data_IF_622249407796
#
_entry.id   IF_622249407796
#
_cell.length_a   1.000
_cell.length_b   1.000
_cell.length_c   1.000
_cell.angle_alpha   90.00
_cell.angle_beta   90.00
_cell.angle_gamma   90.00
#
_symmetry.space_group_name_H-M   'P 1'
#
loop_
_entity.id
_entity.type
_entity.pdbx_description
1 polymer ?
#
# COMPACT_ATOMS: atom_id res chain seq x y z
N UNK A 1 -44.91 15.49 -41.44
CA UNK A 1 -44.36 16.37 -42.00
C UNK A 1 -42.94 16.05 -41.50
N UNK A 2 -41.88 16.39 -42.56
CA UNK A 2 -41.50 16.17 -43.90
C UNK A 2 -40.26 15.68 -44.25
N UNK A 3 -39.40 14.65 -44.21
CA UNK A 3 -39.71 14.37 -46.06
C UNK A 3 -37.78 14.39 -46.74
N UNK A 4 -37.04 13.74 -46.40
CA UNK A 4 -36.52 12.98 -47.86
C UNK A 4 -35.25 13.96 -47.97
N UNK A 5 -34.21 13.61 -48.75
CA UNK A 5 -34.00 12.55 -49.66
C UNK A 5 -32.46 12.32 -49.93
N UNK A 6 -31.58 10.99 -50.03
CA UNK A 6 -30.89 10.46 -50.74
C UNK A 6 -30.29 10.83 -52.41
N UNK A 7 -29.35 10.37 -52.29
CA UNK A 7 -28.70 9.39 -53.97
C UNK A 7 -27.29 10.00 -54.09
N UNK A 8 -26.39 9.23 -54.10
CA UNK A 8 -26.12 7.97 -54.78
C UNK A 8 -25.19 8.26 -56.10
N UNK A 9 -24.12 7.86 -56.50
CA UNK A 9 -22.92 7.49 -57.64
C UNK A 9 -22.31 8.27 -58.59
N UNK A 10 -20.98 8.40 -58.46
CA UNK A 10 -20.65 7.32 -59.86
C UNK A 10 -18.84 7.66 -59.60
N UNK A 11 -18.25 6.22 -59.64
CA UNK A 11 -16.90 5.95 -60.41
C UNK A 11 -16.41 6.29 -61.33
N UNK A 12 -15.33 6.25 -62.08
CA UNK A 12 -14.55 6.26 -62.74
C UNK A 12 -12.75 5.63 -62.53
N UNK A 13 -12.12 5.46 -63.30
CA UNK A 13 -10.94 4.61 -63.20
C UNK A 13 -9.94 5.57 -64.04
N UNK A 14 -8.46 5.34 -63.40
CA UNK A 14 -7.45 5.65 -64.17
C UNK A 14 -5.96 4.97 -64.16
N UNK A 15 -6.03 4.03 -65.69
CA UNK A 15 -4.90 3.22 -65.31
C UNK A 15 -3.64 4.14 -65.49
N UNK A 16 -2.24 3.26 -65.20
CA UNK A 16 -1.09 3.60 -65.03
C UNK A 16 0.09 3.20 -64.09
N UNK A 17 0.14 1.62 -64.95
CA UNK A 17 1.98 1.30 -65.25
C UNK A 17 2.91 0.95 -64.24
N UNK A 18 3.16 -0.65 -63.61
CA UNK A 18 4.51 -0.44 -63.24
C UNK A 18 6.00 -0.42 -62.70
N UNK A 19 6.86 -0.36 -61.46
CA UNK A 19 8.35 -0.10 -62.28
C UNK A 19 8.50 -1.18 -60.59
N UNK A 20 9.36 -1.85 -60.81
CA UNK A 20 10.17 -2.87 -60.11
C UNK A 20 10.72 -1.98 -58.90
N UNK A 21 11.25 -2.29 -57.92
CA UNK A 21 12.69 -2.26 -56.97
C UNK A 21 12.71 -2.42 -55.51
N UNK A 22 13.48 -3.44 -55.13
CA UNK A 22 14.21 -3.92 -53.84
C UNK A 22 13.75 -3.39 -52.74
N UNK A 23 13.62 -4.96 -52.28
CA UNK A 23 13.65 -5.19 -50.93
C UNK A 23 14.89 -4.23 -49.92
N UNK A 24 14.52 -3.94 -48.31
CA UNK A 24 15.42 -3.71 -47.28
C UNK A 24 15.13 -4.62 -46.02
N UNK A 25 15.44 -5.52 -45.68
CA UNK A 25 15.12 -5.57 -44.07
C UNK A 25 15.53 -4.71 -43.32
N UNK A 26 14.43 -4.43 -42.65
CA UNK A 26 14.25 -3.64 -41.22
C UNK A 26 14.97 -4.94 -40.35
N UNK A 27 16.19 -4.63 -40.00
CA UNK A 27 16.79 -4.98 -38.41
C UNK A 27 16.56 -4.48 -37.16
N UNK A 28 16.03 -5.43 -36.28
CA UNK A 28 15.05 -4.53 -34.93
C UNK A 28 16.37 -4.67 -34.12
N UNK A 29 16.70 -2.87 -34.09
CA UNK A 29 17.44 -2.80 -32.69
C UNK A 29 17.26 -3.14 -31.39
N UNK A 30 17.82 -4.08 -30.81
CA UNK A 30 17.24 -4.36 -29.62
C UNK A 30 17.99 -3.06 -28.54
N UNK A 31 17.47 -2.30 -27.90
CA UNK A 31 17.58 -1.38 -27.10
C UNK A 31 18.01 -1.78 -25.67
N UNK A 32 19.45 -2.46 -25.57
CA UNK A 32 19.88 -3.01 -24.70
C UNK A 32 20.30 -1.64 -23.63
N UNK A 33 19.04 -1.87 -22.22
CA UNK A 33 19.29 -1.26 -20.78
C UNK A 33 20.29 -1.09 -20.73
N UNK A 34 21.72 -0.31 -20.86
CA UNK A 34 22.53 -0.42 -19.59
C UNK A 34 22.55 -0.24 -18.48
N UNK A 35 22.38 -0.85 -17.54
CA UNK A 35 22.37 -0.18 -16.09
C UNK A 35 23.83 0.77 -15.66
N UNK A 36 23.06 1.57 -15.61
CA UNK A 36 24.11 2.81 -15.20
C UNK A 36 24.23 2.25 -13.39
N UNK A 37 25.91 2.65 -13.28
CA UNK A 37 26.54 2.06 -12.31
C UNK A 37 26.15 2.67 -10.79
N UNK A 38 25.06 2.36 -9.59
CA UNK A 38 24.48 3.02 -9.33
C UNK A 38 25.68 3.67 -8.27
N UNK A 39 25.95 4.90 -7.56
CA UNK A 39 26.60 5.70 -7.16
C UNK A 39 26.12 4.69 -5.31
N UNK A 40 26.93 4.59 -4.83
CA UNK A 40 26.67 4.25 -3.16
C UNK A 40 26.02 5.55 -2.51
N UNK A 41 24.67 5.72 -2.62
CA UNK A 41 24.00 6.18 -1.63
C UNK A 41 23.60 5.33 -0.59
N UNK A 42 23.08 5.65 0.03
CA UNK A 42 22.21 5.08 1.65
C UNK A 42 21.74 4.06 1.05
N UNK A 43 20.72 3.14 2.07
CA UNK A 43 20.29 2.04 1.69
C UNK A 43 18.58 2.47 1.23
N UNK A 44 18.27 1.96 0.03
CA UNK A 44 17.27 2.43 -0.45
C UNK A 44 16.31 2.01 0.37
N UNK A 45 14.99 3.01 0.16
CA UNK A 45 14.08 2.78 0.92
C UNK A 45 13.18 2.98 -0.23
N UNK A 46 12.05 1.93 0.61
CA UNK A 46 10.52 1.87 -0.16
C UNK A 46 9.76 3.18 -0.40
N UNK A 47 9.09 3.16 -1.42
CA UNK A 47 8.07 4.60 -1.65
C UNK A 47 6.75 4.00 -1.00
N UNK A 48 6.23 2.76 -0.66
CA UNK A 48 5.59 2.84 0.29
C UNK A 48 5.41 1.72 1.11
N UNK A 49 5.18 2.04 3.07
CA UNK A 49 4.97 1.32 3.62
C UNK A 49 3.63 0.99 4.09
N UNK A 50 3.53 -0.32 4.35
CA UNK A 50 1.56 -0.63 4.68
C UNK A 50 1.73 -1.43 5.36
N UNK A 51 0.53 -1.21 6.27
CA UNK A 51 0.49 -2.38 7.78
C UNK A 51 -1.14 -2.58 7.55
N UNK A 52 -1.11 -4.09 8.28
CA UNK A 52 -2.11 -4.79 8.84
C UNK A 52 -2.65 -3.98 10.39
N UNK A 53 -4.22 -3.81 10.47
CA UNK A 53 -4.53 -2.99 11.56
C UNK A 53 -4.70 -3.69 13.23
N UNK A 54 -5.14 -4.54 13.18
CA UNK A 54 -5.45 -5.38 14.55
C UNK A 54 -4.76 -6.76 14.50
N UNK A 55 -4.19 -6.83 15.75
CA UNK A 55 -3.00 -7.80 16.05
C UNK A 55 -1.58 -7.42 15.34
N UNK A 56 -1.64 -6.12 14.67
CA UNK A 56 -0.40 -5.73 13.93
C UNK A 56 0.14 -4.60 14.57
N UNK A 57 -0.92 -3.43 14.69
CA UNK A 57 -0.36 -2.28 15.38
C UNK A 57 -0.95 -2.21 16.44
N UNK A 58 -2.02 -2.80 16.93
CA UNK A 58 -2.63 -2.44 18.40
C UNK A 58 -3.39 -4.02 18.94
N UNK A 59 -3.91 -3.99 19.99
CA UNK A 59 -4.69 -5.13 20.88
C UNK A 59 -5.71 -4.46 21.63
N UNK A 60 -6.68 -5.25 21.82
CA UNK A 60 -7.29 -6.46 21.32
C UNK A 60 -7.55 -6.33 19.56
N UNK A 61 -8.27 -7.19 18.97
CA UNK A 61 -8.27 -6.87 17.78
C UNK A 61 -9.50 -6.83 17.85
N UNK A 62 -10.32 -6.12 17.21
CA UNK A 62 -11.77 -5.26 17.26
C UNK A 62 -12.70 -6.22 17.36
N UNK A 63 -12.68 -7.37 16.75
CA UNK A 63 -14.19 -8.67 16.65
C UNK A 63 -14.04 -9.74 18.57
N UNK A 64 -12.72 -8.96 19.26
CA UNK A 64 -12.38 -9.32 20.38
C UNK A 64 -13.22 -8.89 21.49
N UNK A 65 -13.41 -7.39 21.16
CA UNK A 65 -14.17 -6.00 22.29
C UNK A 65 -15.72 -7.25 22.79
N UNK A 66 -15.90 -6.89 24.09
CA UNK A 66 -17.07 -6.67 24.64
C UNK A 66 -18.11 -5.74 24.51
N UNK A 67 -18.81 -5.27 23.54
CA UNK A 67 -19.40 -4.37 23.00
C UNK A 67 -18.69 -3.05 22.33
N UNK A 68 -17.44 -2.67 22.51
CA UNK A 68 -16.77 -2.00 21.34
C UNK A 68 -17.06 -0.41 21.46
N UNK A 69 -17.50 -0.18 21.10
CA UNK A 69 -18.19 1.20 20.34
C UNK A 69 -19.38 1.73 22.07
N UNK A 70 -19.28 2.91 22.21
CA UNK A 70 -18.52 4.26 22.07
C UNK A 70 -16.85 3.71 22.77
N UNK A 71 -15.93 4.48 21.89
CA UNK A 71 -14.65 4.32 22.97
C UNK A 71 -14.22 5.86 23.24
N UNK A 72 -13.05 5.65 24.25
CA UNK A 72 -13.04 7.00 25.16
C UNK A 72 -11.89 6.93 25.87
N UNK A 73 -11.08 7.77 25.50
CA UNK A 73 -9.92 8.35 26.71
C UNK A 73 -10.23 8.45 27.71
N UNK A 74 -9.53 8.08 28.83
CA UNK A 74 -9.53 7.99 30.49
C UNK A 74 -8.54 9.09 30.49
N UNK A 75 -8.58 9.21 31.83
CA UNK A 75 -7.93 10.60 32.42
C UNK A 75 -6.23 10.60 32.62
N UNK A 76 -6.11 9.21 31.88
CA UNK A 76 -4.40 8.64 31.64
C UNK A 76 -4.47 8.95 29.96
N UNK A 77 -5.36 8.92 29.63
CA UNK A 77 -4.92 9.35 27.74
C UNK A 77 -5.32 7.96 27.24
N UNK A 78 -5.72 6.88 27.96
CA UNK A 78 -6.01 5.31 27.18
C UNK A 78 -6.85 4.91 26.84
N UNK A 79 -7.30 4.62 25.57
CA UNK A 79 -8.36 4.06 24.58
C UNK A 79 -9.25 3.13 25.36
N UNK A 80 -10.39 3.35 25.88
CA UNK A 80 -11.79 2.31 26.55
C UNK A 80 -12.50 1.94 25.47
N UNK A 81 -12.98 0.67 25.86
CA UNK A 81 -13.83 0.38 25.11
C UNK A 81 -15.20 0.70 25.73
N UNK A 82 -16.47 0.95 25.28
CA UNK A 82 -17.68 0.65 26.04
C UNK A 82 -17.88 -0.54 27.14
N UNK A 83 -17.25 -1.97 27.12
CA UNK A 83 -16.79 -3.01 27.69
C UNK A 83 -16.17 -2.66 28.80
N UNK A 84 -15.10 -1.81 28.87
CA UNK A 84 -13.74 -1.54 30.09
C UNK A 84 -12.77 -2.06 29.27
N UNK A 85 -12.40 -2.35 28.02
CA UNK A 85 -10.70 -3.34 27.84
C UNK A 85 -10.72 -1.90 27.13
N UNK A 86 -9.01 -1.77 27.10
CA UNK A 86 -8.22 -0.86 26.72
C UNK A 86 -7.63 -1.43 25.36
N UNK A 87 -7.77 -0.81 24.49
CA UNK A 87 -7.27 -1.06 23.02
C UNK A 87 -5.99 0.05 23.39
N UNK A 88 -4.60 -0.80 22.85
CA UNK A 88 -3.50 -0.22 23.23
C UNK A 88 -2.54 -0.80 21.73
N UNK A 89 -1.91 0.46 21.50
CA UNK A 89 -0.68 0.40 20.47
C UNK A 89 0.43 -0.91 20.91
N UNK A 90 1.07 -1.66 20.47
CA UNK A 90 2.13 -2.53 20.58
C UNK A 90 3.44 -0.94 20.46
N UNK A 91 3.94 -1.34 21.82
CA UNK A 91 5.40 -0.38 21.61
C UNK A 91 5.91 -0.34 20.76
N UNK A 92 6.58 -1.08 19.64
CA UNK A 92 7.17 -1.38 18.77
C UNK A 92 6.39 -0.44 17.34
N UNK A 93 4.78 -0.65 17.67
CA UNK A 93 3.86 -0.34 16.61
C UNK A 93 4.37 1.22 17.03
N UNK A 94 4.48 2.00 17.83
CA UNK A 94 3.99 2.99 18.65
C UNK A 94 5.54 3.83 18.61
N UNK A 95 7.01 3.30 18.66
CA UNK A 95 7.62 3.37 17.85
C UNK A 95 8.12 3.67 16.10
N UNK A 96 7.27 3.20 15.58
CA UNK A 96 7.94 2.73 14.13
C UNK A 96 7.00 4.25 13.76
N UNK A 97 5.82 4.03 13.73
CA UNK A 97 4.67 5.34 13.51
C UNK A 97 5.21 6.51 13.99
N UNK A 98 5.60 6.84 15.35
CA UNK A 98 6.73 7.93 15.42
C UNK A 98 7.68 8.04 14.72
N UNK A 99 8.45 7.24 14.45
CA UNK A 99 9.62 7.28 13.70
C UNK A 99 9.17 7.76 12.20
N UNK A 100 8.04 7.01 11.49
CA UNK A 100 7.78 7.44 10.12
C UNK A 100 7.12 9.22 10.12
N UNK A 101 6.58 9.02 11.49
CA UNK A 101 6.02 10.74 11.19
C UNK A 101 6.51 12.00 11.48
N UNK A 102 7.93 11.42 12.14
CA UNK A 102 9.16 12.76 13.15
C UNK A 102 10.04 12.61 11.86
N UNK A 103 10.74 11.55 11.56
CA UNK A 103 11.72 11.90 10.77
C UNK A 103 11.74 11.88 9.57
N UNK A 104 12.88 13.52 9.03
CA UNK A 104 12.82 13.62 8.41
C UNK A 104 13.48 12.83 6.33
N UNK A 105 14.36 11.14 7.12
CA UNK A 105 14.32 10.14 6.17
C UNK A 105 12.78 9.75 5.61
N UNK A 106 12.13 9.96 6.18
CA UNK A 106 10.61 9.41 5.73
C UNK A 106 9.81 10.15 4.75
N UNK A 107 9.86 11.00 4.74
CA UNK A 107 8.97 12.28 4.60
C UNK A 107 8.54 12.42 3.32
N UNK A 108 8.82 11.55 1.90
CA UNK A 108 8.83 11.15 0.84
C UNK A 108 8.28 9.43 0.78
N UNK A 109 8.32 8.87 1.90
CA UNK A 109 7.52 7.97 1.87
C UNK A 109 6.06 7.78 1.82
N UNK A 110 5.20 6.86 1.30
CA UNK A 110 3.74 6.89 1.42
C UNK A 110 3.40 5.81 2.94
N UNK A 111 3.06 6.07 3.57
CA UNK A 111 2.40 5.18 4.97
C UNK A 111 1.19 4.83 4.71
N UNK A 112 1.01 3.42 4.81
CA UNK A 112 -0.57 3.09 4.85
C UNK A 112 -1.53 2.55 5.69
N UNK A 113 -2.40 2.04 5.45
CA UNK A 113 -2.76 0.58 5.66
C UNK A 113 -3.49 0.01 5.15
N UNK A 114 -3.78 -1.96 5.44
CA UNK A 114 -4.85 -2.48 4.55
C UNK A 114 -4.80 -3.44 5.57
N UNK A 115 -6.18 -3.16 6.24
CA UNK A 115 -7.13 -3.84 6.90
C UNK A 115 -8.03 -4.72 6.04
N UNK A 116 -8.62 -5.80 6.76
CA UNK A 116 -9.75 -6.99 6.83
C UNK A 116 -10.90 -6.67 7.51
N UNK A 117 -10.69 -5.79 8.53
CA UNK A 117 -11.15 -5.78 9.54
C UNK A 117 -12.65 -5.27 9.42
N UNK A 118 -13.85 -5.97 10.02
CA UNK A 118 -14.88 -6.30 9.84
C UNK A 118 -16.00 -4.72 10.46
N UNK A 119 -15.25 -4.41 11.67
CA UNK A 119 -15.60 -3.83 12.26
C UNK A 119 -15.43 -1.92 12.16
N UNK A 120 -15.11 -1.81 10.72
CA UNK A 120 -14.40 -0.64 10.35
C UNK A 120 -14.53 0.63 11.30
N UNK A 121 -15.87 1.13 11.75
CA UNK A 121 -16.33 2.14 12.08
C UNK A 121 -15.34 2.33 13.65
N UNK A 122 -15.27 0.97 14.41
CA UNK A 122 -14.16 1.12 15.51
C UNK A 122 -12.95 1.48 15.33
N UNK A 123 -12.24 0.19 14.20
CA UNK A 123 -10.88 0.51 13.62
C UNK A 123 -10.82 1.88 13.03
N UNK A 124 -11.40 2.60 12.34
CA UNK A 124 -11.24 4.39 12.13
C UNK A 124 -11.30 4.74 13.60
N UNK A 125 -12.38 5.03 14.54
CA UNK A 125 -12.19 5.67 15.58
C UNK A 125 -10.95 5.47 16.31
N UNK A 126 -10.98 4.07 16.19
CA UNK A 126 -9.35 4.35 17.14
C UNK A 126 -8.40 4.78 16.56
N UNK A 127 -8.09 4.78 15.32
CA UNK A 127 -6.98 4.88 14.68
C UNK A 127 -6.86 6.68 14.87
N UNK A 128 -8.13 7.24 15.02
CA UNK A 128 -8.08 8.77 15.63
C UNK A 128 -7.66 9.06 17.12
N UNK A 129 -8.22 8.45 17.65
CA UNK A 129 -8.32 8.24 19.20
C UNK A 129 -6.69 7.68 19.55
N UNK A 130 -6.26 6.55 19.28
CA UNK A 130 -4.54 6.70 19.62
C UNK A 130 -3.71 7.24 19.19
N UNK A 131 -3.20 7.75 20.09
CA UNK A 131 -2.08 8.90 20.25
C UNK A 131 -0.83 7.72 19.90
N UNK A 132 0.49 8.59 19.38
CA UNK A 132 1.28 8.01 18.56
C UNK A 132 2.42 8.89 19.61
N UNK A 133 2.49 10.03 19.40
CA UNK A 133 2.95 10.78 20.19
C UNK A 133 2.47 12.43 20.45
N UNK A 134 3.28 13.38 20.86
CA UNK A 134 2.51 14.50 21.54
C UNK A 134 1.41 15.14 19.96
N UNK A 135 0.60 14.79 20.69
CA UNK A 135 -0.59 15.24 19.87
C UNK A 135 -0.95 15.04 18.30
N UNK A 136 -0.47 13.50 18.01
CA UNK A 136 -0.13 12.77 16.82
C UNK A 136 -0.94 11.33 16.80
N UNK A 137 -1.91 11.45 16.28
CA UNK A 137 -3.11 10.04 16.67
C UNK A 137 -2.33 9.16 15.49
N UNK A 138 -3.06 7.41 15.16
CA UNK A 138 -2.30 7.01 14.01
C UNK A 138 -2.99 7.15 13.00
N UNK A 139 -4.58 7.91 13.03
CA UNK A 139 -4.75 8.28 11.73
C UNK A 139 -4.06 9.45 11.11
N UNK A 140 -3.06 10.46 12.23
CA UNK A 140 -2.53 11.54 11.37
C UNK A 140 -0.80 10.67 11.01
N UNK A 141 -0.43 9.60 11.14
CA UNK A 141 0.68 8.84 10.51
C UNK A 141 0.23 8.17 9.44
N UNK A 142 -1.09 7.85 9.18
CA UNK A 142 -1.15 7.10 8.23
C UNK A 142 -1.89 7.71 6.46
N UNK A 143 -0.68 8.67 6.15
CA UNK A 143 -0.50 9.95 5.38
C UNK A 143 -1.65 9.73 4.40
N UNK A 144 -2.02 8.13 3.57
CA UNK A 144 -3.13 7.75 2.45
C UNK A 144 -3.03 6.24 2.59
N UNK A 145 -4.34 5.85 2.73
CA UNK A 145 -4.81 4.43 3.04
C UNK A 145 -6.39 4.68 2.77
N UNK A 146 -7.03 3.58 2.68
CA UNK A 146 -8.14 2.90 2.62
C UNK A 146 -8.66 1.46 3.85
N UNK A 147 -9.60 1.57 4.35
CA UNK A 147 -9.99 0.52 4.97
C UNK A 147 -10.67 -0.31 3.18
N UNK A 148 -10.02 -0.95 3.09
CA UNK A 148 -10.57 -1.88 1.63
C UNK A 148 -11.67 -2.93 2.10
N UNK A 149 -12.63 -2.83 2.96
CA UNK A 149 -13.62 -3.84 3.37
C UNK A 149 -13.53 -4.87 2.91
N UNK A 150 -13.35 -6.49 3.49
CA UNK A 150 -13.43 -7.75 2.73
C UNK A 150 -12.10 -8.08 1.15
N UNK A 151 -12.51 -9.49 1.17
CA UNK A 151 -11.56 -9.10 -0.02
C UNK A 151 -9.83 -10.27 0.28
N UNK A 152 -8.97 -10.00 -0.46
CA UNK A 152 -7.80 -10.78 -0.28
C UNK A 152 -7.01 -9.51 -0.34
N UNK A 153 -5.62 -9.62 0.76
CA UNK A 153 -5.11 -8.91 0.74
C UNK A 153 -4.09 -8.91 -0.86
N UNK A 154 -4.31 -9.36 -1.36
CA UNK A 154 -3.79 -9.44 -3.07
C UNK A 154 -4.58 -7.92 -3.66
N UNK A 155 -5.83 -8.49 -3.35
CA UNK A 155 -6.74 -7.10 -3.81
C UNK A 155 -6.96 -5.68 -3.19
N UNK A 156 -6.19 -5.39 -1.81
CA UNK A 156 -5.93 -4.62 -1.07
C UNK A 156 -4.66 -3.80 -2.19
N UNK A 157 -3.82 -4.35 -2.07
CA UNK A 157 -2.40 -4.36 -3.04
C UNK A 157 -2.55 -3.95 -4.36
N UNK A 158 -3.50 -4.63 -4.53
CA UNK A 158 -3.89 -3.92 -6.92
C UNK A 158 -4.80 -2.88 -6.66
N UNK A 159 -5.62 -2.10 -5.51
CA UNK A 159 -6.18 -0.80 -5.70
C UNK A 159 -4.91 0.14 -4.81
N UNK A 160 -3.80 -0.31 -4.28
CA UNK A 160 -2.88 0.44 -3.50
C UNK A 160 -1.88 0.85 -4.95
N UNK A 161 -1.61 0.04 -5.68
CA UNK A 161 -0.56 0.12 -6.43
C UNK A 161 -1.56 1.19 -7.68
N UNK A 162 -3.10 0.97 -8.00
CA UNK A 162 -3.52 1.22 -9.18
C UNK A 162 -4.09 2.83 -8.73
N UNK A 163 -4.09 3.28 -7.36
CA UNK A 163 -4.18 4.71 -6.94
C UNK A 163 -3.30 5.57 -6.48
N UNK A 164 -1.88 4.53 -6.15
CA UNK A 164 -0.17 5.39 -5.67
C UNK A 164 0.62 5.03 -7.13
N UNK A 165 0.36 4.56 -8.24
CA UNK A 165 1.32 4.10 -9.28
C UNK A 165 2.68 3.69 -8.58
N UNK A 166 2.69 3.24 -7.54
CA UNK A 166 4.00 2.64 -6.99
C UNK A 166 3.55 0.79 -7.39
N UNK A 167 5.06 0.17 -7.87
CA UNK A 167 5.41 -0.78 -8.31
C UNK A 167 5.29 -1.46 -6.76
N UNK A 168 4.66 -2.96 -6.69
CA UNK A 168 4.32 -3.89 -5.60
C UNK A 168 6.09 -3.99 -5.36
N UNK A 169 6.77 -3.76 -5.81
CA UNK A 169 8.53 -4.24 -5.78
C UNK A 169 9.17 -3.07 -4.79
N UNK A 170 8.68 -1.86 -4.56
CA UNK A 170 8.70 -0.89 -4.04
C UNK A 170 7.86 -0.33 -2.43
N UNK A 171 7.39 -1.71 -2.48
CA UNK A 171 6.50 -1.92 -1.24
C UNK A 171 6.53 -2.60 -0.23
N UNK A 172 6.89 -2.08 1.34
CA UNK A 172 6.84 -2.93 2.13
C UNK A 172 5.48 -3.53 3.03
N UNK A 173 5.40 -4.31 3.80
CA UNK A 173 4.11 -4.54 4.03
C UNK A 173 4.26 -5.59 5.61
N UNK A 174 3.67 -5.13 6.92
CA UNK A 174 3.66 -5.85 8.22
C UNK A 174 2.39 -5.94 8.35
N UNK A 175 2.20 -7.97 8.56
CA UNK A 175 1.19 -8.18 8.99
C UNK A 175 1.28 -9.54 9.86
N UNK A 176 0.01 -9.71 10.97
CA UNK A 176 0.33 -10.98 11.79
C UNK A 176 -0.03 -11.98 11.27
N UNK A 177 -0.97 -11.94 9.98
CA UNK A 177 -1.46 -13.37 9.75
C UNK A 177 -0.50 -14.00 8.52
N UNK A 178 -0.45 -15.22 8.72
CA UNK A 178 1.07 -15.82 7.55
C UNK A 178 0.75 -16.30 6.28
N UNK A 179 -1.28 -15.81 6.26
CA UNK A 179 -1.82 -16.72 4.84
C UNK A 179 -1.72 -14.78 4.11
N UNK A 180 -2.07 -13.93 4.67
CA UNK A 180 -1.93 -12.45 3.98
C UNK A 180 -0.22 -12.40 3.55
N UNK A 181 0.82 -12.35 4.42
CA UNK A 181 2.13 -12.31 4.19
C UNK A 181 2.67 -13.61 2.86
N UNK A 182 2.24 -14.65 2.51
CA UNK A 182 2.25 -15.46 1.78
C UNK A 182 1.35 -15.35 0.54
N UNK A 183 0.22 -14.47 0.35
CA UNK A 183 -0.45 -14.29 -0.48
C UNK A 183 0.13 -12.69 -1.43
N UNK A 184 0.70 -11.96 -0.32
CA UNK A 184 0.89 -10.58 -0.73
C UNK A 184 2.42 -10.36 -1.43
N UNK A 185 3.09 -11.66 -0.43
CA UNK A 185 4.45 -11.66 -0.95
C UNK A 185 4.87 -12.17 -2.51
N UNK A 186 3.73 -12.71 -3.19
CA UNK A 186 3.77 -13.48 -4.21
C UNK A 186 3.61 -12.12 -5.36
N UNK A 187 3.34 -10.96 -5.16
CA UNK A 187 2.94 -9.83 -5.95
C UNK A 187 4.67 -9.24 -6.23
N UNK A 188 5.60 -9.71 -5.51
CA UNK A 188 6.55 -8.83 -5.29
C UNK A 188 7.01 -8.27 -3.70
N UNK A 189 6.34 -7.80 -3.24
CA UNK A 189 5.89 -6.91 -2.29
C UNK A 189 6.96 -7.36 -1.02
N UNK A 190 7.73 -6.48 -0.22
CA UNK A 190 8.35 -6.96 0.70
C UNK A 190 7.63 -7.16 1.79
N UNK A 191 7.82 -8.21 2.89
CA UNK A 191 6.63 -8.79 3.73
C UNK A 191 7.42 -9.22 4.97
N UNK A 192 6.37 -8.85 6.16
CA UNK A 192 7.46 -9.25 7.59
C UNK A 192 5.92 -9.46 8.17
N UNK A 193 5.78 -10.90 8.58
CA UNK A 193 5.12 -11.42 9.14
C UNK A 193 5.35 -11.21 11.07
N UNK A 194 4.63 -10.68 11.72
CA UNK A 194 4.18 -10.16 12.71
C UNK A 194 3.28 -10.78 14.07
N UNK A 195 3.47 -11.96 14.00
CA UNK A 195 3.06 -12.74 14.88
C UNK A 195 2.32 -12.81 16.35
N UNK A 196 2.14 -11.52 16.71
CA UNK A 196 2.10 -11.65 17.92
C UNK A 196 2.26 -9.84 18.24
N UNK A 197 1.83 -9.43 17.02
CA UNK A 197 1.77 -7.61 16.86
C UNK A 197 3.37 -7.64 16.80
N UNK A 198 3.40 -6.38 16.01
CA UNK A 198 4.38 -5.43 16.09
C UNK A 198 5.59 -5.62 17.25
N UNK A 199 6.65 -6.06 17.07
CA UNK A 199 7.83 -6.26 17.50
C UNK A 199 8.83 -5.70 17.08
N UNK A 200 9.69 -5.18 19.08
CA UNK A 200 10.79 -4.55 18.53
C UNK A 200 12.09 -5.36 17.07
N UNK A 201 12.68 -4.77 16.43
CA UNK A 201 13.18 -5.38 15.76
C UNK A 201 12.95 -5.02 13.72
N UNK A 202 11.10 -5.18 14.32
CA UNK A 202 10.97 -6.32 12.92
C UNK A 202 10.60 -5.03 11.96
N UNK A 203 10.65 -3.38 11.94
CA UNK A 203 10.28 -2.40 11.41
C UNK A 203 12.32 -1.88 10.13
N UNK A 204 12.78 -2.22 11.40
CA UNK A 204 14.02 -2.49 10.77
C UNK A 204 14.79 -3.47 9.72
N UNK A 205 14.21 -4.74 9.95
CA UNK A 205 13.96 -6.34 9.78
C UNK A 205 13.52 -5.40 8.00
N UNK A 206 12.07 -5.40 8.70
CA UNK A 206 11.32 -5.16 6.79
C UNK A 206 12.28 -4.17 5.73
N UNK A 207 12.85 -2.67 6.63
CA UNK A 207 13.77 -2.19 5.35
C UNK A 207 15.30 -2.45 5.42
N UNK A 208 15.84 -3.51 5.94
CA UNK A 208 16.76 -4.11 5.31
C UNK A 208 16.60 -4.88 4.58
N UNK A 209 15.50 -6.12 4.95
CA UNK A 209 14.98 -6.91 3.48
C UNK A 209 14.50 -6.23 2.22
N UNK A 210 14.07 -5.11 2.46
CA UNK A 210 13.71 -4.33 1.40
C UNK A 210 14.76 -3.67 0.67
N UNK A 211 15.84 -3.25 1.40
CA UNK A 211 17.45 -3.20 0.62
C UNK A 211 18.04 -4.18 0.06
N UNK A 212 18.37 -5.44 0.86
CA UNK A 212 18.69 -6.52 0.25
C UNK A 212 18.18 -6.98 -1.36
N UNK A 213 17.04 -6.60 -1.53
CA UNK A 213 16.63 -6.99 -2.69
C UNK A 213 16.91 -6.26 -3.89
N UNK A 214 17.16 -4.56 -3.45
CA UNK A 214 17.75 -3.89 -4.45
C UNK A 214 19.05 -3.68 -4.18
N UNK A 215 19.74 -4.41 -3.90
CA UNK A 215 21.43 -4.28 -3.58
C UNK A 215 21.99 -5.15 -4.63
#
# INVERSE_FOLDING_TARGET
>A
MQEAARRTRKAAAGTGRATITSSRRATKAEAGRTRGAMSKSGPRLPRLIAFDLDDTLWFPEMYLLIGGAPFRKDKQGRLISSGGEEVELYPAARACLKELATSPKYKDIKVVFASRCHETDWAYTCMDLLDVCDGVSVSQCLNEGGVFQGGSKQGHFAELKRRTGIEYEEMVFFDNERWNITEVKKLGVTCVHTPNGMQAGQFEKGLALYAEKWA
#
